data_IF_873392901458
#
_entry.id   IF_873392901458
#
_cell.length_a   1.000
_cell.length_b   1.000
_cell.length_c   1.000
_cell.angle_alpha   90.00
_cell.angle_beta   90.00
_cell.angle_gamma   90.00
#
_symmetry.space_group_name_H-M   'P 1'
#
loop_
_entity.id
_entity.type
_entity.pdbx_description
1 polymer ?
#
# COMPACT_ATOMS: atom_id res chain seq x y z
N UNK A 1 5.94 22.71 3.16
CA UNK A 1 4.72 21.75 3.54
C UNK A 1 5.27 20.46 4.36
N UNK A 2 4.34 20.49 5.53
CA UNK A 2 4.49 18.89 6.16
C UNK A 2 4.48 18.07 5.48
N UNK A 3 5.42 16.99 5.21
CA UNK A 3 4.96 15.94 4.48
C UNK A 3 4.49 14.98 5.35
N UNK A 4 3.62 13.94 5.16
CA UNK A 4 3.58 13.21 5.99
C UNK A 4 3.94 12.05 5.86
N UNK A 5 5.19 12.24 6.82
CA UNK A 5 6.16 10.79 6.64
C UNK A 5 5.68 9.01 6.96
N UNK A 6 4.86 9.63 7.79
CA UNK A 6 4.66 8.16 8.37
C UNK A 6 3.84 7.29 7.68
N UNK A 7 3.72 7.34 6.62
CA UNK A 7 3.16 6.12 5.11
C UNK A 7 3.96 5.91 4.42
N UNK A 8 5.18 6.60 4.60
CA UNK A 8 6.07 6.61 3.72
C UNK A 8 6.85 5.06 3.56
N UNK A 9 7.02 4.39 2.57
CA UNK A 9 7.78 2.41 2.33
C UNK A 9 8.73 2.38 3.29
N UNK A 10 9.94 3.14 2.92
CA UNK A 10 11.03 3.35 3.48
C UNK A 10 11.21 2.92 5.45
N UNK A 11 9.67 3.51 5.77
CA UNK A 11 9.65 3.74 7.07
C UNK A 11 9.23 1.92 7.60
N UNK A 12 8.51 1.42 6.81
CA UNK A 12 8.49 -0.35 7.12
C UNK A 12 9.92 -0.96 7.34
N UNK A 13 10.80 -0.43 6.28
CA UNK A 13 12.00 -0.96 6.53
C UNK A 13 12.63 -0.62 7.90
N UNK A 14 12.91 0.45 8.08
CA UNK A 14 13.37 0.98 9.06
C UNK A 14 12.95 0.12 10.23
N UNK A 15 11.90 0.56 10.38
CA UNK A 15 11.23 -0.28 11.74
C UNK A 15 11.29 -2.11 11.81
N UNK A 16 11.68 -2.52 10.60
CA UNK A 16 12.10 -4.01 10.55
C UNK A 16 10.70 -4.37 10.65
N UNK A 17 9.52 -4.20 10.28
CA UNK A 17 8.18 -4.58 10.07
C UNK A 17 8.53 -6.38 9.28
N UNK A 18 7.40 -7.05 9.72
CA UNK A 18 7.37 -8.30 8.83
C UNK A 18 6.20 -7.79 7.55
N UNK A 19 7.26 -8.78 6.82
CA UNK A 19 6.27 -8.41 5.34
C UNK A 19 4.57 -8.79 5.14
N UNK A 20 3.34 -9.09 6.59
CA UNK A 20 2.16 -9.13 6.64
C UNK A 20 1.83 -7.19 6.76
N UNK A 21 3.00 -6.66 7.70
CA UNK A 21 2.49 -5.69 7.75
C UNK A 21 2.72 -4.50 6.56
N UNK A 22 3.76 -4.82 5.67
CA UNK A 22 4.46 -4.11 4.22
C UNK A 22 2.94 -3.83 3.80
N UNK A 23 2.28 -5.36 3.43
CA UNK A 23 1.01 -4.94 2.15
C UNK A 23 -0.01 -3.92 2.61
N UNK A 24 -0.28 -4.48 4.16
CA UNK A 24 -1.19 -3.57 4.75
C UNK A 24 -0.94 -1.95 4.55
N UNK A 25 0.51 -1.54 4.62
CA UNK A 25 0.90 -0.38 4.69
C UNK A 25 0.53 0.33 3.32
N UNK A 26 0.98 -0.90 2.10
CA UNK A 26 0.83 -0.36 0.66
C UNK A 26 -0.60 0.11 0.71
N UNK A 27 -1.36 -0.37 0.68
CA UNK A 27 -3.24 -0.20 0.52
C UNK A 27 -3.29 0.90 1.19
N UNK A 28 -2.73 1.52 2.53
CA UNK A 28 -3.52 2.13 3.34
C UNK A 28 -2.40 3.63 2.57
N UNK A 29 -0.95 3.47 2.24
CA UNK A 29 -0.10 4.32 1.30
C UNK A 29 -1.21 4.95 0.68
N UNK A 30 -1.61 3.74 -0.49
CA UNK A 30 -2.71 4.23 -2.14
C UNK A 30 -4.17 4.80 -1.58
N UNK A 31 -4.59 4.24 -0.80
CA UNK A 31 -5.65 4.80 -0.88
C UNK A 31 -5.85 6.40 0.19
N UNK A 32 -4.68 6.86 0.82
CA UNK A 32 -4.52 7.71 1.63
C UNK A 32 -4.20 8.72 0.29
N UNK A 33 -3.21 8.46 -1.19
CA UNK A 33 -2.69 9.03 -2.19
C UNK A 33 -4.04 9.33 -2.60
N UNK A 34 -4.32 8.47 -3.37
CA UNK A 34 -6.30 8.48 -3.86
C UNK A 34 -6.87 9.47 -3.55
N UNK A 35 -6.86 9.84 -2.50
CA UNK A 35 -7.81 10.04 -1.59
C UNK A 35 -7.66 12.22 -1.74
N UNK A 36 -6.03 12.34 -1.64
CA UNK A 36 -5.39 13.16 -1.95
C UNK A 36 -5.80 14.01 -3.38
N UNK A 37 -5.71 13.23 -4.17
CA UNK A 37 -6.22 13.96 -5.48
C UNK A 37 -6.85 14.17 -5.52
N UNK A 38 -8.16 13.11 -5.32
CA UNK A 38 -9.70 13.49 -5.24
C UNK A 38 -10.09 14.68 -4.60
N UNK A 39 -9.49 15.05 -4.08
CA UNK A 39 -9.72 16.08 -3.20
C UNK A 39 -9.09 17.55 -3.86
N UNK A 40 -8.67 17.27 -4.43
CA UNK A 40 -7.89 18.52 -5.23
C UNK A 40 -6.27 18.49 -4.95
N UNK A 41 -5.54 17.56 -3.92
CA UNK A 41 -4.50 18.35 -3.45
C UNK A 41 -3.60 17.95 -3.51
N UNK A 42 -2.53 18.84 -4.02
CA UNK A 42 -1.30 18.54 -3.95
C UNK A 42 -1.24 17.82 -5.22
N UNK A 43 -2.05 17.20 -7.01
CA UNK A 43 -1.93 16.13 -7.30
C UNK A 43 -1.00 15.55 -7.88
N UNK A 44 0.41 16.73 -8.60
CA UNK A 44 1.37 16.00 -8.91
C UNK A 44 1.94 15.49 -7.99
N UNK A 45 2.18 16.16 -6.72
CA UNK A 45 3.01 15.35 -6.12
C UNK A 45 2.56 13.83 -5.48
N UNK A 46 1.14 13.78 -5.38
CA UNK A 46 0.32 12.51 -4.73
C UNK A 46 0.52 11.26 -6.26
N UNK A 47 0.29 12.47 -6.96
CA UNK A 47 0.96 10.86 -8.34
C UNK A 47 2.02 10.75 -8.29
N UNK A 48 3.31 11.23 -8.00
CA UNK A 48 4.56 11.03 -7.93
C UNK A 48 4.76 9.89 -6.84
N UNK A 49 4.01 10.01 -5.94
CA UNK A 49 3.94 8.58 -4.53
C UNK A 49 3.61 7.27 -5.48
N UNK A 50 2.11 7.56 -5.98
CA UNK A 50 1.60 6.60 -6.62
C UNK A 50 2.77 5.59 -7.58
N UNK A 51 3.38 6.29 -8.09
CA UNK A 51 4.03 6.09 -9.42
C UNK A 51 5.31 5.03 -8.26
N UNK A 52 5.81 6.22 -7.19
CA UNK A 52 7.25 5.40 -6.87
C UNK A 52 6.17 3.87 -6.12
N UNK A 53 5.18 3.88 -5.63
CA UNK A 53 4.47 2.16 -4.96
C UNK A 53 4.45 1.71 -6.09
N UNK A 54 4.31 2.19 -7.37
CA UNK A 54 3.75 1.09 -8.46
C UNK A 54 5.44 0.54 -8.68
N UNK A 55 6.72 1.23 -8.77
CA UNK A 55 7.65 0.34 -8.83
C UNK A 55 7.94 -0.43 -8.04
N UNK A 56 7.44 0.41 -6.35
CA UNK A 56 7.98 -0.30 -5.46
C UNK A 56 7.21 -1.63 -5.80
N UNK A 57 6.11 -2.21 -5.75
CA UNK A 57 5.00 -3.34 -6.34
C UNK A 57 5.55 -4.24 -7.02
N UNK A 58 6.29 -3.58 -7.67
CA UNK A 58 6.58 -4.79 -8.68
C UNK A 58 5.72 -4.33 -9.71
N UNK A 59 5.47 -3.15 -10.34
CA UNK A 59 4.67 -2.93 -11.29
C UNK A 59 3.01 -3.37 -11.48
N UNK A 60 2.07 -3.17 -9.82
CA UNK A 60 1.13 -3.63 -9.98
C UNK A 60 0.09 -2.67 -10.91
N UNK A 61 -0.13 -3.97 -11.18
CA UNK A 61 -1.50 -3.62 -12.38
C UNK A 61 -2.30 -2.32 -12.37
N UNK A 62 -3.06 -2.60 -11.05
CA UNK A 62 -3.68 -1.83 -10.77
C UNK A 62 -3.18 0.06 -10.44
N UNK A 63 -2.03 0.02 -10.36
CA UNK A 63 -1.07 1.22 -10.13
C UNK A 63 -0.48 1.70 -11.35
N UNK A 64 -0.83 0.90 -12.41
CA UNK A 64 -0.03 1.20 -14.03
C UNK A 64 -0.53 2.41 -14.70
N UNK A 65 -1.41 3.07 -14.98
CA UNK A 65 -2.53 3.94 -15.23
C UNK A 65 -1.65 5.21 -14.72
N UNK A 66 -1.40 5.30 -13.08
CA UNK A 66 -0.34 6.49 -12.54
C UNK A 66 0.89 6.29 -13.06
N UNK A 67 1.58 5.16 -13.26
CA UNK A 67 2.87 4.85 -13.63
C UNK A 67 2.81 5.92 -15.34
N UNK A 68 1.81 5.44 -15.91
CA UNK A 68 1.85 5.74 -17.50
C UNK A 68 1.61 7.48 -17.37
N UNK A 69 0.50 8.04 -16.46
CA UNK A 69 0.57 9.17 -16.14
C UNK A 69 1.85 10.20 -15.51
N UNK A 70 2.12 9.47 -14.68
CA UNK A 70 3.51 10.43 -14.27
C UNK A 70 4.45 10.69 -15.07
N UNK A 71 4.68 9.48 -16.33
CA UNK A 71 5.59 9.63 -17.27
C UNK A 71 5.47 10.59 -18.45
N UNK A 72 3.58 10.82 -18.57
CA UNK A 72 3.11 11.18 -19.50
C UNK A 72 2.90 13.02 -19.01
N UNK A 73 2.85 13.05 -17.73
CA UNK A 73 3.04 14.54 -17.53
C UNK A 73 4.54 15.16 -17.58
N UNK A 74 5.47 14.04 -17.67
CA UNK A 74 6.80 14.98 -17.16
C UNK A 74 7.10 14.97 -19.26
N UNK A 75 6.96 14.20 -19.67
CA UNK A 75 6.82 14.51 -21.19
C UNK A 75 5.89 15.53 -21.70
N UNK A 76 4.41 15.91 -21.16
CA UNK A 76 4.28 17.03 -21.74
C UNK A 76 4.10 18.37 -21.36
N UNK A 77 5.30 18.53 -19.70
CA UNK A 77 5.94 19.53 -19.30
C UNK A 77 7.32 19.63 -20.63
N UNK A 78 8.42 18.62 -20.89
CA UNK A 78 9.19 18.59 -21.33
C UNK A 78 9.07 19.15 -23.08
N UNK A 79 8.54 18.36 -23.86
CA UNK A 79 7.91 18.53 -25.14
C UNK A 79 6.50 19.06 -25.67
N UNK A 80 5.45 18.64 -24.70
CA UNK A 80 3.94 19.30 -24.68
C UNK A 80 3.42 18.15 -25.76
N UNK A 81 3.60 17.03 -25.71
CA UNK A 81 3.39 16.21 -26.34
C UNK A 81 3.30 15.03 -25.35
N UNK A 82 2.38 13.77 -25.33
CA UNK A 82 2.86 12.33 -24.63
C UNK A 82 2.58 11.05 -25.24
N UNK A 83 3.21 10.27 -25.10
CA UNK A 83 2.95 8.95 -25.63
C UNK A 83 2.49 8.00 -24.59
N UNK A 84 2.57 8.33 -23.26
CA UNK A 84 1.99 7.39 -22.68
C UNK A 84 0.74 7.19 -22.22
N UNK A 85 -0.18 7.96 -22.30
CA UNK A 85 -1.14 8.40 -21.70
C UNK A 85 -2.14 8.93 -23.45
N UNK A 86 -3.10 8.41 -23.51
CA UNK A 86 -4.00 8.48 -24.64
C UNK A 86 -4.67 9.63 -24.47
N UNK A 87 -5.10 10.87 -24.99
CA UNK A 87 -6.25 11.41 -24.56
C UNK A 87 -5.54 12.59 -23.45
N UNK A 88 -4.86 12.77 -23.07
CA UNK A 88 -3.98 13.47 -21.68
C UNK A 88 -3.54 14.42 -21.86
N UNK A 89 -3.60 15.67 -21.88
CA UNK A 89 -2.57 16.59 -22.44
C UNK A 89 -2.40 17.99 -20.67
N UNK A 90 -1.57 18.84 -21.64
CA UNK A 90 -1.77 19.99 -19.86
C UNK A 90 -2.65 20.57 -19.91
N UNK A 91 -3.89 20.48 -20.71
CA UNK A 91 -4.97 21.52 -19.94
C UNK A 91 -5.98 20.18 -19.35
N UNK A 92 -5.59 18.77 -19.42
CA UNK A 92 -6.89 18.37 -18.86
C UNK A 92 -6.05 16.99 -17.99
N UNK A 93 -4.35 16.82 -17.81
CA UNK A 93 -3.78 15.96 -17.16
C UNK A 93 -4.70 16.08 -15.97
N UNK A 94 -4.66 16.93 -15.00
CA UNK A 94 -5.34 16.64 -13.42
C UNK A 94 -6.75 15.98 -13.48
N UNK A 95 -7.82 16.19 -14.45
CA UNK A 95 -8.56 15.73 -14.78
C UNK A 95 -8.38 14.16 -15.08
N UNK A 96 -8.25 13.93 -16.02
CA UNK A 96 -7.58 12.45 -16.05
C UNK A 96 -6.97 11.79 -14.97
N UNK A 97 -6.31 12.40 -14.26
CA UNK A 97 -5.96 11.38 -13.04
C UNK A 97 -6.59 11.43 -11.79
N UNK A 98 -7.61 12.41 -11.54
CA UNK A 98 -8.88 12.17 -10.66
C UNK A 98 -9.62 11.13 -11.46
N UNK A 99 -9.53 11.10 -12.63
CA UNK A 99 -11.10 9.78 -13.37
C UNK A 99 -10.01 8.58 -12.83
N UNK A 100 -8.81 8.35 -12.88
CA UNK A 100 -8.01 7.09 -12.83
C UNK A 100 -8.50 6.72 -11.49
N UNK A 101 -7.96 8.20 -10.69
CA UNK A 101 -8.15 7.94 -8.93
C UNK A 101 -9.39 7.37 -8.07
N UNK A 102 -10.89 8.01 -9.11
CA UNK A 102 -11.66 7.07 -9.13
C UNK A 102 -12.04 5.92 -9.34
N UNK A 103 -11.43 5.55 -10.00
CA UNK A 103 -11.43 4.13 -11.02
C UNK A 103 -10.80 2.68 -10.02
N UNK A 104 -9.77 3.55 -10.06
CA UNK A 104 -8.71 2.70 -8.60
C UNK A 104 -9.11 2.62 -7.52
N UNK A 105 -9.76 3.56 -6.73
CA UNK A 105 -10.20 3.83 -5.39
C UNK A 105 -11.92 2.84 -5.21
N UNK A 106 -12.45 2.54 -6.63
CA UNK A 106 -13.58 2.03 -6.44
C UNK A 106 -12.98 0.71 -6.41
N UNK A 107 -11.51 0.10 -7.09
CA UNK A 107 -11.24 -1.08 -7.27
C UNK A 107 -10.22 -1.08 -5.48
N UNK A 108 -10.09 -0.18 -5.25
CA UNK A 108 -9.57 -0.13 -3.46
C UNK A 108 -10.25 -0.31 -2.53
N UNK A 109 -11.43 0.19 -3.48
CA UNK A 109 -13.14 -0.43 -1.60
C UNK A 109 -13.06 -1.74 -1.77
N UNK A 110 -12.86 -2.70 -3.49
CA UNK A 110 -12.25 -3.70 -2.98
C UNK A 110 -11.22 -4.29 -1.41
N UNK A 111 -10.20 -3.00 -1.53
CA UNK A 111 -9.20 -2.75 -0.68
C UNK A 111 -9.71 -2.90 0.89
N UNK A 112 -11.18 -1.93 1.18
CA UNK A 112 -11.31 -1.81 2.28
C UNK A 112 -11.87 -2.97 2.80
N UNK A 113 -12.19 -3.50 1.91
CA UNK A 113 -12.91 -5.14 2.65
C UNK A 113 -11.32 -6.57 2.51
N UNK A 114 -10.27 -6.05 1.59
CA UNK A 114 -8.88 -6.48 2.06
C UNK A 114 -8.01 -5.87 2.98
N UNK A 115 -8.19 -4.40 2.87
CA UNK A 115 -7.75 -3.89 4.61
C UNK A 115 -8.19 -4.97 5.74
N UNK A 116 -9.78 -5.18 5.72
CA UNK A 116 -10.23 -6.01 6.72
C UNK A 116 -10.18 -7.33 6.85
N UNK A 117 -10.15 -8.23 5.63
CA UNK A 117 -9.21 -9.66 5.37
C UNK A 117 -8.37 -9.67 6.19
N UNK A 118 -7.30 -8.87 5.83
CA UNK A 118 -5.54 -8.77 6.11
C UNK A 118 -5.51 -8.50 7.31
N UNK A 119 -6.73 -7.41 8.04
CA UNK A 119 -6.99 -7.62 9.77
C UNK A 119 -7.09 -8.96 10.16
N UNK A 120 -8.38 -9.44 9.88
CA UNK A 120 -8.95 -10.95 9.77
C UNK A 120 -7.40 -11.99 9.97
N UNK A 121 -6.87 -11.86 8.71
CA UNK A 121 -5.57 -12.86 8.36
C UNK A 121 -4.31 -12.51 9.65
N UNK A 122 -4.26 -11.57 10.18
CA UNK A 122 -3.55 -10.98 11.17
C UNK A 122 -3.56 -11.66 12.60
N UNK A 123 -4.82 -11.20 12.97
CA UNK A 123 -5.55 -11.59 14.50
C UNK A 123 -5.37 -13.03 14.34
N UNK A 124 -6.12 -13.99 13.20
CA UNK A 124 -5.79 -15.32 13.07
C UNK A 124 -4.67 -16.17 12.86
N UNK A 125 -3.42 -15.49 12.55
CA UNK A 125 -1.91 -15.83 12.65
C UNK A 125 -1.59 -15.59 14.18
N UNK A 126 -2.21 -14.12 14.78
CA UNK A 126 -1.53 -14.35 15.99
C UNK A 126 -2.01 -15.60 17.13
N UNK A 127 -3.48 -15.70 16.93
CA UNK A 127 -4.31 -16.18 17.71
C UNK A 127 -3.95 -18.18 17.79
N UNK A 128 -3.26 -18.36 16.72
CA UNK A 128 -2.68 -19.54 15.93
C UNK A 128 -1.59 -19.75 16.55
N UNK A 129 -0.87 -18.53 17.02
CA UNK A 129 0.58 -18.73 16.94
C UNK A 129 0.65 -18.75 18.86
N UNK A 130 -0.58 -17.65 19.17
CA UNK A 130 -0.27 -17.76 21.05
C UNK A 130 -0.86 -19.35 21.72
N UNK A 131 -2.06 -20.36 20.46
CA UNK A 131 -2.23 -21.47 20.43
C UNK A 131 -1.09 -22.25 20.11
N UNK A 132 0.11 -22.58 19.54
CA UNK A 132 1.15 -23.10 19.44
C UNK A 132 2.12 -22.90 20.90
N UNK A 133 2.18 -21.23 21.58
CA UNK A 133 2.94 -20.94 22.45
C UNK A 133 2.26 -21.69 23.93
N UNK A 134 1.06 -21.67 23.96
CA UNK A 134 0.37 -22.72 24.73
C UNK A 134 1.08 -24.27 24.78
N UNK A 135 0.47 -24.34 23.79
CA UNK A 135 1.07 -26.48 23.69
C UNK A 135 2.29 -26.30 23.77
N UNK A 136 3.43 -25.67 23.39
CA UNK A 136 4.51 -25.47 24.51
C UNK A 136 4.69 -25.56 25.68
N UNK A 137 4.38 -24.39 25.99
CA UNK A 137 4.74 -24.49 27.57
C UNK A 137 3.47 -25.73 27.91
N UNK A 138 2.65 -25.95 27.35
CA UNK A 138 2.42 -27.19 28.28
C UNK A 138 3.21 -28.87 28.25
N UNK A 139 3.56 -28.97 27.28
CA UNK A 139 4.74 -29.92 26.97
C UNK A 139 5.54 -29.72 27.99
N UNK A 140 6.12 -28.41 28.03
CA UNK A 140 7.30 -27.88 28.60
C UNK A 140 6.52 -28.36 30.21
N UNK A 141 6.13 -27.91 31.30
CA UNK A 141 5.45 -28.37 32.42
C UNK A 141 5.45 -30.00 32.28
N UNK A 142 5.17 -30.87 31.23
CA UNK A 142 5.03 -31.77 31.48
C UNK A 142 6.00 -32.61 31.52
N UNK A 143 6.98 -32.25 31.41
CA UNK A 143 8.26 -32.40 30.86
C UNK A 143 9.37 -32.29 32.15
N UNK A 144 8.73 -30.91 32.76
CA UNK A 144 9.35 -30.51 34.51
C UNK A 144 8.93 -31.56 35.11
N UNK A 145 7.50 -31.56 35.19
CA UNK A 145 6.36 -32.81 36.33
C UNK A 145 7.29 -33.85 36.51
N UNK A 146 7.55 -34.34 35.70
CA UNK A 146 8.36 -36.05 35.20
C UNK A 146 9.75 -35.75 36.01
N UNK A 147 10.40 -35.02 35.35
CA UNK A 147 11.92 -34.66 36.13
C UNK A 147 11.87 -34.15 37.85
N UNK A 148 10.42 -33.77 38.23
CA UNK A 148 10.98 -33.61 39.45
C UNK A 148 10.29 -34.89 40.19
N UNK A 149 9.82 -35.68 39.73
CA UNK A 149 9.57 -36.90 40.37
C UNK A 149 10.59 -37.83 40.47
N UNK A 150 12.09 -37.96 40.42
CA UNK A 150 12.97 -38.22 40.51
C UNK A 150 13.43 -37.83 41.23
#
# INVERSE_FOLDING_TARGET
TPEIPILQLPTLKELNLNEKYGEYSIVANVHYYLEQILNDYEIRKNLSKLYEICLYTNMDSRLMPFYFLYHGWCELEEIGENDYFEGADLDNIEEVIKDQAKICIDQYVFGKESLDKIKEKEVLLESNNLKEEIKIKAIWQSIKSIWNKK
#
